data_IF_967281569120
#
_entry.id   IF_967281569120
#
_cell.length_a   1.000
_cell.length_b   1.000
_cell.length_c   1.000
_cell.angle_alpha   90.00
_cell.angle_beta   90.00
_cell.angle_gamma   90.00
#
_symmetry.space_group_name_H-M   'P 1'
#
loop_
_entity.id
_entity.type
_entity.pdbx_description
1 polymer ?
#
# COMPACT_ATOMS: atom_id res chain seq x y z
N UNK A 1 -20.39 18.24 -49.93
CA UNK A 1 -21.63 18.21 -49.92
C UNK A 1 -22.26 18.20 -48.44
N UNK A 2 -23.25 18.97 -48.28
CA UNK A 2 -24.27 18.81 -47.08
C UNK A 2 -25.03 17.83 -46.90
N UNK A 3 -25.76 18.25 -45.87
CA UNK A 3 -26.70 17.61 -45.25
C UNK A 3 -26.89 17.49 -43.95
N UNK A 4 -27.12 17.37 -43.14
CA UNK A 4 -28.87 17.98 -42.23
C UNK A 4 -28.72 17.52 -41.32
N UNK A 5 -28.91 18.42 -40.26
CA UNK A 5 -29.85 18.37 -38.77
C UNK A 5 -31.03 17.25 -38.66
N UNK A 6 -31.15 16.61 -37.44
CA UNK A 6 -32.85 16.35 -36.91
C UNK A 6 -32.28 16.43 -35.20
N UNK A 7 -32.48 17.70 -34.87
CA UNK A 7 -33.43 17.90 -33.58
C UNK A 7 -34.16 17.11 -32.96
N UNK A 8 -34.71 15.96 -31.93
CA UNK A 8 -36.10 16.27 -31.57
C UNK A 8 -35.93 16.01 -30.16
N UNK A 9 -36.35 17.38 -29.61
CA UNK A 9 -37.23 17.69 -28.42
C UNK A 9 -38.32 17.06 -27.82
N UNK A 10 -38.09 16.26 -26.59
CA UNK A 10 -39.51 16.05 -25.91
C UNK A 10 -39.54 16.16 -24.60
N UNK A 11 -39.96 17.05 -23.62
CA UNK A 11 -40.91 17.78 -23.26
C UNK A 11 -41.01 16.68 -21.85
N UNK A 12 -41.00 17.18 -20.72
CA UNK A 12 -41.62 17.45 -19.60
C UNK A 12 -43.07 16.20 -19.21
N UNK A 13 -43.24 15.99 -17.89
CA UNK A 13 -44.32 15.26 -17.00
C UNK A 13 -43.77 15.83 -16.11
N UNK A 14 -44.44 17.21 -15.19
CA UNK A 14 -44.41 16.93 -13.65
C UNK A 14 -45.79 16.19 -13.34
N UNK A 15 -45.53 15.68 -12.46
CA UNK A 15 -46.97 15.34 -11.82
C UNK A 15 -46.97 15.47 -10.37
N UNK A 16 -47.17 16.57 -9.84
CA UNK A 16 -47.24 16.94 -8.19
C UNK A 16 -48.79 16.02 -7.82
N UNK A 17 -48.48 15.84 -6.36
CA UNK A 17 -49.86 15.10 -5.69
C UNK A 17 -49.85 15.50 -4.11
N UNK A 18 -50.01 16.75 -3.84
CA UNK A 18 -50.52 17.32 -2.98
C UNK A 18 -51.72 16.83 -1.68
N UNK A 19 -51.41 16.63 -0.55
CA UNK A 19 -51.91 17.35 0.60
C UNK A 19 -53.91 16.32 0.86
N UNK A 20 -53.58 15.59 2.17
CA UNK A 20 -55.16 15.47 2.96
C UNK A 20 -54.48 15.58 4.00
N UNK A 21 -54.86 16.57 4.49
CA UNK A 21 -55.53 16.81 6.30
C UNK A 21 -56.61 16.57 6.52
N UNK A 22 -57.07 15.13 7.10
CA UNK A 22 -58.22 15.10 8.24
C UNK A 22 -58.07 15.36 9.47
N UNK A 23 -58.51 16.59 10.18
CA UNK A 23 -58.63 16.33 11.47
C UNK A 23 -60.41 15.86 11.94
N UNK A 24 -60.39 15.05 12.86
CA UNK A 24 -61.81 15.13 13.58
C UNK A 24 -61.45 15.02 15.57
N UNK A 25 -61.70 16.14 15.90
CA UNK A 25 -61.90 16.08 17.29
C UNK A 25 -63.07 15.41 17.95
N UNK A 26 -62.92 15.01 19.21
CA UNK A 26 -63.58 15.63 20.33
C UNK A 26 -63.92 14.00 20.97
N UNK A 27 -63.63 13.70 22.70
CA UNK A 27 -64.21 14.64 23.77
C UNK A 27 -64.45 13.81 24.44
N UNK A 28 -64.50 13.84 25.59
CA UNK A 28 -64.73 13.16 27.30
C UNK A 28 -64.87 12.62 28.00
N UNK A 29 -64.01 13.02 28.93
CA UNK A 29 -63.75 12.85 30.70
C UNK A 29 -64.41 11.52 31.24
N UNK A 30 -63.46 11.44 31.99
CA UNK A 30 -63.91 10.44 33.28
C UNK A 30 -62.63 9.63 34.25
N UNK A 31 -62.37 10.73 35.23
CA UNK A 31 -61.40 10.42 36.62
C UNK A 31 -61.38 8.71 36.87
N UNK A 32 -60.21 8.25 37.43
CA UNK A 32 -60.40 7.95 38.60
C UNK A 32 -59.01 7.11 38.78
N UNK A 33 -57.95 8.15 39.85
CA UNK A 33 -56.58 7.82 40.90
C UNK A 33 -57.01 5.86 40.96
N UNK A 34 -55.62 5.42 40.65
CA UNK A 34 -55.29 4.43 41.94
C UNK A 34 -53.36 4.06 41.65
N UNK A 35 -52.51 4.34 42.55
CA UNK A 35 -51.41 3.95 42.75
C UNK A 35 -50.77 3.15 42.25
N UNK A 36 -49.45 2.90 41.69
CA UNK A 36 -48.47 1.55 41.53
C UNK A 36 -47.30 1.53 41.41
N UNK A 37 -46.21 1.45 42.56
CA UNK A 37 -44.80 1.62 42.28
C UNK A 37 -44.13 1.72 41.23
N UNK A 38 -42.56 2.26 41.12
CA UNK A 38 -42.09 2.59 40.45
C UNK A 38 -41.50 1.34 39.50
N UNK A 39 -41.62 1.65 38.03
CA UNK A 39 -40.25 0.40 37.33
C UNK A 39 -39.40 1.84 37.37
N UNK A 40 -38.28 1.47 37.41
CA UNK A 40 -36.57 2.82 36.96
C UNK A 40 -36.70 1.97 35.69
N UNK A 41 -37.27 2.99 34.75
CA UNK A 41 -36.60 3.00 33.23
C UNK A 41 -35.38 3.47 33.16
N UNK A 42 -34.61 2.21 33.01
CA UNK A 42 -33.33 2.72 32.61
C UNK A 42 -33.21 3.27 31.51
N UNK A 43 -33.07 4.56 31.16
CA UNK A 43 -33.18 5.14 30.35
C UNK A 43 -31.67 4.50 29.32
N UNK A 44 -31.53 3.33 28.49
CA UNK A 44 -30.50 3.74 27.52
C UNK A 44 -30.27 4.94 26.78
N UNK A 45 -29.22 5.60 27.02
CA UNK A 45 -29.08 6.69 26.62
C UNK A 45 -28.53 6.00 24.92
N UNK A 46 -29.05 5.98 23.84
CA UNK A 46 -28.82 5.94 22.55
C UNK A 46 -28.56 7.23 22.40
N UNK A 47 -26.80 6.71 21.97
CA UNK A 47 -26.18 8.06 21.57
C UNK A 47 -26.55 8.37 20.41
N UNK A 48 -26.56 9.29 19.73
CA UNK A 48 -26.66 9.97 18.18
C UNK A 48 -26.19 8.56 17.41
N UNK A 49 -27.48 8.46 16.66
CA UNK A 49 -26.91 7.50 15.36
C UNK A 49 -25.94 7.97 14.36
N UNK A 50 -25.10 7.67 14.43
CA UNK A 50 -23.66 7.97 13.43
C UNK A 50 -23.32 6.86 12.07
N UNK A 51 -23.27 7.30 11.06
CA UNK A 51 -22.77 6.29 10.21
C UNK A 51 -21.67 7.31 9.86
N UNK A 52 -20.36 5.98 9.27
CA UNK A 52 -19.28 6.35 8.65
C UNK A 52 -19.02 5.87 7.70
N UNK A 53 -18.26 6.66 6.65
CA UNK A 53 -18.01 5.56 5.45
C UNK A 53 -16.65 5.52 5.38
N UNK A 54 -16.21 4.18 4.55
CA UNK A 54 -14.68 4.17 4.54
C UNK A 54 -14.53 2.99 3.07
N UNK A 55 -13.26 3.82 2.44
CA UNK A 55 -12.64 3.57 1.48
C UNK A 55 -11.74 2.60 1.38
N UNK A 56 -11.47 1.32 0.96
CA UNK A 56 -10.04 0.48 1.29
C UNK A 56 -10.15 0.11 -0.69
N UNK A 57 -8.77 -0.31 -0.98
CA UNK A 57 -8.45 -1.48 -1.68
C UNK A 57 -8.35 -2.84 -1.32
N UNK A 58 -8.03 -3.45 -0.17
CA UNK A 58 -8.59 -4.76 0.27
C UNK A 58 -9.79 -5.14 -0.01
N UNK A 59 -9.20 -5.78 -1.32
CA UNK A 59 -10.92 -6.69 -1.59
C UNK A 59 -10.43 -8.38 -2.38
N UNK A 60 -9.70 -8.09 -2.72
CA UNK A 60 -8.97 -10.07 -2.92
C UNK A 60 -9.09 -10.55 -2.09
N UNK A 61 -10.18 -12.29 -2.22
CA UNK A 61 -9.69 -13.16 -1.06
C UNK A 61 -8.52 -13.64 -0.69
N UNK A 62 -7.27 -13.55 -1.30
CA UNK A 62 -6.32 -13.80 -0.82
C UNK A 62 -5.63 -12.51 0.16
N UNK A 63 -6.20 -11.60 0.58
CA UNK A 63 -5.92 -10.40 0.90
C UNK A 63 -6.21 -10.45 2.53
N UNK A 64 -5.70 -11.04 3.66
CA UNK A 64 -6.06 -11.23 4.68
C UNK A 64 -6.81 -10.00 5.00
N UNK A 65 -6.05 -9.10 5.10
CA UNK A 65 -6.76 -7.05 5.41
C UNK A 65 -8.24 -7.16 5.04
N UNK A 66 -8.64 -7.53 3.97
CA UNK A 66 -9.60 -7.88 3.59
C UNK A 66 -10.51 -8.06 4.47
N UNK A 67 -10.59 -9.56 4.99
CA UNK A 67 -11.37 -10.13 6.36
C UNK A 67 -11.08 -9.33 7.88
N UNK A 68 -10.03 -8.88 7.75
CA UNK A 68 -9.69 -7.94 9.21
C UNK A 68 -10.56 -7.09 9.35
N UNK A 69 -10.85 -6.53 8.36
CA UNK A 69 -11.46 -4.87 7.57
C UNK A 69 -12.98 -5.16 7.87
N UNK A 70 -13.80 -6.37 6.99
CA UNK A 70 -14.98 -6.83 7.57
C UNK A 70 -15.41 -7.26 9.12
N UNK A 71 -14.71 -7.59 9.76
CA UNK A 71 -14.63 -7.99 10.86
C UNK A 71 -14.56 -7.15 11.88
N UNK A 72 -13.64 -6.15 11.69
CA UNK A 72 -13.66 -4.96 12.35
C UNK A 72 -14.64 -4.18 12.40
N UNK A 73 -15.66 -4.01 11.22
CA UNK A 73 -16.58 -3.23 11.50
C UNK A 73 -18.00 -4.06 11.77
N UNK A 74 -18.32 -5.57 11.95
CA UNK A 74 -18.92 -5.94 12.66
C UNK A 74 -18.51 -6.09 14.19
N UNK A 75 -17.42 -5.99 14.92
CA UNK A 75 -16.97 -6.11 15.88
C UNK A 75 -16.88 -4.72 16.61
N UNK A 76 -16.85 -3.54 15.81
CA UNK A 76 -16.83 -2.15 16.78
C UNK A 76 -18.41 -2.06 16.71
N UNK A 77 -19.42 -2.19 15.72
CA UNK A 77 -20.74 -2.11 15.59
C UNK A 77 -21.52 -3.05 16.83
N UNK A 78 -20.60 -3.55 17.38
CA UNK A 78 -20.97 -4.84 18.65
C UNK A 78 -20.87 -4.01 20.15
N UNK A 79 -19.53 -3.05 19.81
CA UNK A 79 -19.13 -2.55 21.00
C UNK A 79 -19.75 -1.09 21.10
N UNK A 80 -19.98 -0.60 19.90
CA UNK A 80 -20.78 1.01 19.66
C UNK A 80 -22.01 0.83 18.74
N UNK A 81 -23.21 0.32 19.46
CA UNK A 81 -24.64 0.16 18.57
C UNK A 81 -24.95 1.14 18.08
N UNK A 82 -24.48 2.65 18.37
CA UNK A 82 -25.24 3.82 17.59
C UNK A 82 -24.04 3.94 16.68
N UNK A 83 -23.07 3.30 16.31
CA UNK A 83 -22.17 3.80 15.23
C UNK A 83 -22.12 2.70 14.04
N UNK A 84 -22.81 3.14 13.03
CA UNK A 84 -22.77 2.36 11.16
C UNK A 84 -21.38 2.42 10.84
N UNK A 85 -20.71 1.54 10.34
CA UNK A 85 -19.34 1.65 9.32
C UNK A 85 -19.73 0.96 8.02
N UNK A 86 -20.25 2.00 6.64
CA UNK A 86 -20.46 1.34 5.75
C UNK A 86 -19.01 1.44 4.81
N UNK A 87 -18.84 0.10 4.05
CA UNK A 87 -17.59 -0.18 3.71
C UNK A 87 -17.47 -0.28 1.93
N UNK A 88 -16.79 0.55 1.41
CA UNK A 88 -16.44 0.01 -0.03
C UNK A 88 -15.11 0.26 -0.71
N UNK A 89 -14.97 -0.80 -1.65
CA UNK A 89 -13.52 -1.08 -2.49
C UNK A 89 -13.27 -1.35 -3.34
N UNK A 90 -12.65 -1.29 -3.94
CA UNK A 90 -11.83 -1.69 -5.41
C UNK A 90 -10.19 -1.78 -5.35
N UNK A 91 -9.66 -2.36 -5.88
CA UNK A 91 -8.24 -3.29 -6.14
C UNK A 91 -7.50 -2.11 -6.75
N UNK A 92 -6.31 -1.56 -5.86
CA UNK A 92 -4.70 -1.23 -6.62
C UNK A 92 -5.15 0.65 -7.42
N UNK A 93 -4.68 0.14 -8.73
CA UNK A 93 -4.79 1.13 -9.93
C UNK A 93 -6.10 2.31 -9.97
N UNK A 94 -7.24 1.28 -10.11
CA UNK A 94 -8.41 1.35 -9.57
C UNK A 94 -8.93 2.31 -8.51
N UNK A 95 -8.86 2.05 -7.62
CA UNK A 95 -8.98 2.81 -6.33
C UNK A 95 -8.02 4.43 -6.08
N UNK A 96 -6.76 4.29 -6.64
CA UNK A 96 -5.80 5.35 -6.90
C UNK A 96 -6.70 6.71 -7.70
N UNK A 97 -7.58 6.12 -8.97
CA UNK A 97 -8.28 6.94 -9.74
C UNK A 97 -9.45 7.22 -8.79
N UNK A 98 -10.35 6.22 -8.14
CA UNK A 98 -11.37 6.38 -7.43
C UNK A 98 -11.31 7.32 -6.24
N UNK A 99 -10.43 7.37 -5.46
CA UNK A 99 -10.06 8.45 -4.22
C UNK A 99 -10.09 9.77 -4.94
N UNK A 100 -8.77 9.81 -5.61
CA UNK A 100 -8.78 11.13 -6.62
C UNK A 100 -9.71 11.83 -7.23
N UNK A 101 -10.98 11.14 -7.78
CA UNK A 101 -12.05 11.71 -8.43
C UNK A 101 -12.88 11.87 -7.53
N UNK A 102 -13.19 11.14 -6.22
CA UNK A 102 -13.74 11.74 -4.87
C UNK A 102 -13.23 13.10 -4.18
N UNK A 103 -11.82 13.06 -3.86
CA UNK A 103 -11.70 14.17 -3.39
C UNK A 103 -11.49 15.31 -4.55
N UNK A 104 -11.72 15.15 -5.88
CA UNK A 104 -11.63 16.18 -6.48
C UNK A 104 -13.13 16.69 -6.46
N UNK A 105 -14.46 16.03 -6.65
CA UNK A 105 -15.60 16.06 -6.55
C UNK A 105 -16.38 16.77 -5.41
N UNK A 106 -15.27 16.58 -4.12
CA UNK A 106 -16.00 16.70 -2.64
C UNK A 106 -16.88 15.78 -1.99
N UNK A 107 -16.79 14.64 -2.69
CA UNK A 107 -17.87 13.14 -2.44
C UNK A 107 -16.52 12.30 -1.67
N UNK A 108 -15.26 12.48 -1.32
CA UNK A 108 -14.77 11.61 -1.02
C UNK A 108 -15.27 11.10 0.41
N UNK A 109 -15.22 9.58 1.34
CA UNK A 109 -16.01 9.19 2.05
C UNK A 109 -15.72 9.65 3.51
N UNK A 110 -15.54 9.23 4.40
CA UNK A 110 -15.32 10.19 5.71
C UNK A 110 -14.01 9.12 6.32
N UNK A 111 -13.45 8.23 6.12
CA UNK A 111 -12.13 7.47 6.27
C UNK A 111 -11.51 6.77 4.60
N UNK A 112 -10.66 7.32 4.49
CA UNK A 112 -9.65 6.77 3.53
C UNK A 112 -8.40 5.72 3.43
N UNK A 113 -8.48 4.90 3.37
CA UNK A 113 -6.91 3.82 2.90
C UNK A 113 -6.48 4.95 1.71
N UNK A 114 -4.86 5.42 2.25
CA UNK A 114 -4.39 6.43 1.10
C UNK A 114 -2.56 5.88 1.38
N UNK A 115 -2.28 5.29 0.12
CA UNK A 115 -0.54 5.38 0.05
C UNK A 115 -0.50 6.24 1.11
N UNK A 116 1.14 5.76 1.48
CA UNK A 116 1.95 7.03 2.29
C UNK A 116 2.91 7.97 0.97
N UNK A 117 3.62 8.69 1.48
CA UNK A 117 4.34 9.38 0.95
C UNK A 117 3.77 10.62 0.30
N UNK A 118 4.69 11.38 -0.47
CA UNK A 118 4.88 12.60 -0.76
C UNK A 118 4.58 12.69 -2.51
N UNK A 119 4.26 12.03 -2.93
CA UNK A 119 3.82 11.59 -4.56
C UNK A 119 1.62 11.47 -4.29
N UNK A 120 1.56 10.21 -3.25
CA UNK A 120 0.19 10.17 -2.94
C UNK A 120 -0.37 11.24 -2.17
N UNK A 121 -0.05 10.64 -0.84
CA UNK A 121 -1.10 11.91 0.56
C UNK A 121 -0.61 13.22 0.30
N UNK A 122 0.50 13.16 0.59
CA UNK A 122 0.94 15.01 1.01
C UNK A 122 0.17 15.44 -0.25
N UNK A 123 -0.30 16.09 -1.00
CA UNK A 123 -0.68 16.62 -2.09
C UNK A 123 -2.68 16.71 -1.64
N UNK A 124 -3.05 15.55 -0.60
CA UNK A 124 -4.61 15.94 -0.36
C UNK A 124 -4.35 16.88 1.21
N UNK A 125 -3.12 16.54 2.08
CA UNK A 125 -2.93 17.34 2.86
C UNK A 125 -2.26 18.29 2.80
N UNK A 126 -1.42 19.19 1.81
CA UNK A 126 -1.58 20.35 1.05
C UNK A 126 -2.58 21.03 0.63
N UNK A 127 -3.45 19.92 0.01
CA UNK A 127 -5.13 21.32 -0.35
C UNK A 127 -5.75 21.13 0.92
N UNK A 128 -5.71 20.64 1.75
CA UNK A 128 -6.35 20.55 3.55
C UNK A 128 -7.33 19.92 3.28
N UNK A 129 -7.50 18.65 2.51
CA UNK A 129 -8.33 17.95 2.48
C UNK A 129 -8.50 16.68 3.92
N UNK A 130 -7.73 16.83 4.51
CA UNK A 130 -6.90 15.88 5.31
C UNK A 130 -7.15 16.21 6.87
N UNK A 131 -7.69 15.61 7.70
CA UNK A 131 -7.92 16.01 9.27
C UNK A 131 -6.57 15.27 9.70
N UNK A 132 -5.70 16.64 10.07
CA UNK A 132 -4.53 16.04 11.31
C UNK A 132 -5.45 15.34 12.92
N UNK A 133 -5.48 14.84 13.12
CA UNK A 133 -5.36 13.67 14.27
C UNK A 133 -4.74 13.69 15.33
N UNK A 134 -4.02 14.41 15.62
CA UNK A 134 -3.38 14.35 16.78
C UNK A 134 -3.78 15.16 18.52
N UNK A 135 -4.92 15.92 18.16
CA UNK A 135 -5.85 16.29 19.14
C UNK A 135 -7.12 15.02 19.64
N UNK A 136 -7.16 14.08 18.66
CA UNK A 136 -8.07 12.89 19.30
C UNK A 136 -7.14 11.53 19.60
N UNK A 137 -6.09 11.82 19.14
CA UNK A 137 -5.27 10.77 19.57
C UNK A 137 -5.39 10.63 21.04
N UNK A 138 -5.75 9.48 22.31
CA UNK A 138 -5.16 9.09 22.67
C UNK A 138 -3.56 8.38 23.47
N UNK A 139 -2.88 8.87 24.62
CA UNK A 139 -1.93 8.47 24.77
C UNK A 139 -1.63 6.68 24.89
N UNK A 140 -2.96 6.38 25.43
CA UNK A 140 -2.77 4.71 25.30
C UNK A 140 -2.37 4.53 24.00
N UNK A 141 -3.51 4.75 22.86
CA UNK A 141 -3.04 4.49 21.40
C UNK A 141 -1.54 4.83 20.84
N UNK A 142 -1.22 5.89 21.24
CA UNK A 142 0.30 6.23 20.82
C UNK A 142 1.31 5.70 21.47
N UNK A 143 1.40 4.76 22.64
CA UNK A 143 2.00 3.92 23.51
C UNK A 143 2.16 2.29 23.02
N UNK A 144 1.14 1.96 22.08
CA UNK A 144 0.57 0.32 21.49
C UNK A 144 1.63 0.53 20.58
N UNK A 145 2.01 1.91 19.64
CA UNK A 145 2.89 1.69 18.64
C UNK A 145 4.36 2.15 18.79
N UNK A 146 4.87 0.81 17.97
CA UNK A 146 6.11 1.23 18.26
C UNK A 146 7.22 2.32 17.98
N UNK A 147 8.24 2.14 18.67
CA UNK A 147 8.97 3.57 18.31
C UNK A 147 9.67 3.43 17.12
N UNK A 148 9.39 5.04 16.54
CA UNK A 148 9.67 5.19 15.30
C UNK A 148 8.46 5.32 13.90
N UNK A 149 7.65 4.68 14.55
CA UNK A 149 6.23 4.02 13.55
C UNK A 149 5.43 5.02 13.21
N UNK A 150 5.25 6.28 13.84
CA UNK A 150 4.65 7.16 14.14
C UNK A 150 5.36 7.93 13.22
N UNK A 151 6.64 8.16 12.91
CA UNK A 151 7.33 9.20 11.98
C UNK A 151 6.90 9.23 10.48
N UNK A 152 6.35 7.97 9.41
CA UNK A 152 5.92 7.83 8.44
C UNK A 152 3.99 8.37 8.40
N UNK A 153 4.02 8.45 9.82
CA UNK A 153 2.41 9.52 9.50
C UNK A 153 2.10 10.38 10.06
N UNK A 154 3.61 11.46 10.01
CA UNK A 154 3.73 12.72 10.78
C UNK A 154 3.97 13.56 9.55
N UNK A 155 3.34 14.62 9.42
CA UNK A 155 3.77 15.38 8.19
C UNK A 155 3.39 16.85 8.87
N UNK A 156 4.32 18.05 8.41
CA UNK A 156 4.72 19.51 9.01
C UNK A 156 4.40 19.40 10.21
N UNK A 157 4.92 18.18 11.24
CA UNK A 157 4.91 18.05 12.98
C UNK A 157 3.34 17.84 13.37
N UNK A 158 2.74 17.55 12.53
CA UNK A 158 1.04 16.66 12.58
C UNK A 158 1.04 15.36 12.12
N UNK A 159 0.18 14.58 13.42
CA UNK A 159 0.21 13.23 12.67
C UNK A 159 -1.17 13.30 12.33
N UNK A 160 -1.56 12.15 10.91
CA UNK A 160 -2.55 12.29 9.24
C UNK A 160 -2.96 10.91 10.00
N UNK A 161 -2.96 10.26 10.53
CA UNK A 161 -3.14 8.71 10.39
C UNK A 161 -2.23 7.84 11.43
N UNK A 162 -2.67 6.77 11.66
CA UNK A 162 -2.26 5.54 12.14
C UNK A 162 -1.17 4.24 11.30
N UNK A 163 -0.13 4.28 12.01
CA UNK A 163 0.74 2.74 11.04
C UNK A 163 -0.56 1.59 11.11
N UNK A 164 -0.65 1.14 9.84
CA UNK A 164 -1.02 -1.00 9.78
C UNK A 164 -0.21 -1.64 10.14
N UNK A 165 0.79 -2.05 8.66
CA UNK A 165 2.03 -3.25 8.93
C UNK A 165 2.62 -2.38 8.19
N UNK A 166 4.38 -2.56 8.70
CA UNK A 166 4.85 -1.84 7.88
C UNK A 166 5.75 -3.14 6.54
N UNK A 167 6.01 -3.07 5.25
CA UNK A 167 6.75 -3.88 4.37
C UNK A 167 8.25 -3.70 4.07
N UNK A 168 9.00 -4.74 3.00
CA UNK A 168 9.88 -5.19 3.42
C UNK A 168 10.34 -5.59 2.06
N UNK A 169 11.05 -5.15 1.15
CA UNK A 169 11.56 -5.60 -0.38
C UNK A 169 12.60 -6.65 -0.09
N UNK A 170 11.78 -7.96 -0.37
CA UNK A 170 12.70 -9.04 -0.75
C UNK A 170 13.18 -9.91 -2.17
N UNK A 171 14.12 -10.61 -2.41
CA UNK A 171 14.25 -11.42 -3.32
C UNK A 171 13.69 -12.56 -3.04
N UNK A 172 12.45 -13.34 -3.73
CA UNK A 172 12.21 -14.33 -3.51
C UNK A 172 12.49 -15.74 -4.77
N UNK A 173 12.94 -16.52 -4.09
CA UNK A 173 13.63 -17.98 -4.92
C UNK A 173 12.68 -18.95 -4.97
N UNK A 174 12.81 -19.74 -5.93
CA UNK A 174 11.28 -20.81 -5.92
C UNK A 174 12.97 -21.59 -5.60
N UNK A 175 12.88 -22.69 -4.82
CA UNK A 175 14.37 -23.72 -4.32
C UNK A 175 13.84 -24.37 -5.20
N UNK A 176 12.80 -25.04 -5.59
CA UNK A 176 12.87 -25.91 -6.55
C UNK A 176 13.01 -25.94 -8.17
N UNK A 177 13.13 -24.87 -8.51
CA UNK A 177 13.77 -24.19 -10.02
C UNK A 177 15.16 -24.04 -9.79
N UNK A 178 15.63 -23.40 -8.77
CA UNK A 178 17.19 -23.58 -8.52
C UNK A 178 17.71 -24.99 -8.75
N UNK A 179 16.91 -25.61 -7.83
CA UNK A 179 17.72 -27.16 -7.91
C UNK A 179 17.74 -27.55 -9.19
N UNK A 180 16.81 -27.80 -9.90
CA UNK A 180 16.37 -28.07 -11.38
C UNK A 180 17.64 -27.90 -12.42
N UNK A 181 17.80 -26.48 -12.44
CA UNK A 181 18.85 -25.40 -13.25
C UNK A 181 20.04 -25.66 -12.21
N UNK A 182 20.21 -26.65 -11.30
CA UNK A 182 21.78 -26.39 -10.56
C UNK A 182 22.36 -25.39 -9.98
N UNK A 183 21.59 -24.13 -10.00
CA UNK A 183 21.66 -22.63 -9.76
C UNK A 183 22.11 -22.45 -8.03
N UNK A 184 22.29 -21.69 -7.79
CA UNK A 184 22.76 -21.30 -6.36
C UNK A 184 21.26 -19.74 -6.34
N UNK A 185 21.17 -19.72 -4.90
CA UNK A 185 20.64 -18.57 -4.56
C UNK A 185 21.52 -17.93 -4.52
N UNK A 186 21.11 -16.51 -4.94
CA UNK A 186 22.86 -15.32 -5.31
C UNK A 186 22.72 -14.19 -3.87
N UNK A 187 23.69 -14.16 -3.59
CA UNK A 187 23.72 -13.58 -2.37
C UNK A 187 24.86 -12.31 -3.31
N UNK A 188 25.48 -12.14 -4.13
CA UNK A 188 26.15 -11.26 -5.27
C UNK A 188 25.91 -10.74 -6.21
N UNK A 189 26.30 -9.90 -7.14
CA UNK A 189 25.24 -9.61 -8.70
C UNK A 189 26.24 -10.68 -9.25
N UNK A 190 27.22 -11.05 -9.25
CA UNK A 190 27.85 -11.75 -10.08
C UNK A 190 27.38 -13.41 -10.27
N UNK A 191 27.15 -13.46 -8.25
CA UNK A 191 26.24 -14.99 -8.44
C UNK A 191 24.20 -14.85 -9.00
N UNK A 192 24.23 -13.60 -8.96
CA UNK A 192 22.69 -13.50 -9.58
C UNK A 192 22.71 -13.34 -11.04
N UNK A 193 24.08 -13.33 -11.72
CA UNK A 193 24.19 -13.35 -13.41
C UNK A 193 24.02 -14.99 -13.59
N UNK A 194 25.17 -15.40 -12.95
CA UNK A 194 25.38 -17.10 -13.00
C UNK A 194 24.02 -17.47 -12.84
N UNK A 195 23.19 -17.35 -11.66
CA UNK A 195 21.91 -17.88 -11.72
C UNK A 195 21.15 -17.90 -12.79
N UNK A 196 21.38 -16.29 -13.36
CA UNK A 196 20.31 -16.49 -14.61
C UNK A 196 20.57 -17.09 -15.37
N UNK A 197 21.76 -17.13 -16.12
CA UNK A 197 22.49 -17.69 -16.95
C UNK A 197 21.88 -19.01 -17.20
N UNK A 198 22.06 -19.95 -15.54
CA UNK A 198 21.78 -21.36 -15.37
C UNK A 198 19.98 -21.44 -16.01
N UNK A 199 19.45 -20.63 -15.17
CA UNK A 199 17.62 -20.79 -14.92
C UNK A 199 17.74 -20.90 -17.06
N UNK A 200 18.12 -19.55 -17.23
CA UNK A 200 17.97 -20.04 -18.70
C UNK A 200 17.92 -20.79 -20.05
N UNK A 201 19.34 -21.57 -19.32
CA UNK A 201 20.04 -22.88 -20.02
C UNK A 201 19.05 -24.28 -19.79
N UNK A 202 18.24 -23.72 -18.58
CA UNK A 202 17.50 -25.18 -18.28
C UNK A 202 15.95 -24.55 -18.73
N UNK A 203 15.45 -23.41 -19.27
CA UNK A 203 14.48 -23.22 -20.38
C UNK A 203 13.09 -22.55 -19.39
N UNK A 204 14.13 -21.93 -18.46
CA UNK A 204 13.17 -21.21 -17.05
C UNK A 204 13.05 -19.99 -17.35
N UNK A 205 12.06 -18.89 -17.06
CA UNK A 205 12.37 -17.66 -16.67
C UNK A 205 12.77 -17.44 -15.43
N UNK A 206 14.17 -16.54 -15.61
CA UNK A 206 14.70 -16.69 -14.10
C UNK A 206 13.85 -15.40 -12.98
N UNK A 207 13.43 -14.57 -13.76
CA UNK A 207 12.78 -13.09 -12.88
C UNK A 207 11.68 -13.25 -13.41
N UNK A 208 10.38 -13.33 -12.47
CA UNK A 208 9.01 -12.63 -12.98
C UNK A 208 8.94 -11.27 -12.99
N UNK A 209 8.62 -10.16 -14.43
CA UNK A 209 8.80 -8.51 -13.94
C UNK A 209 7.12 -8.58 -14.96
N UNK A 210 6.49 -7.35 -14.54
CA UNK A 210 5.15 -6.99 -14.80
C UNK A 210 5.30 -5.28 -14.42
N UNK A 211 5.65 -4.90 -15.77
CA UNK A 211 6.10 -3.16 -16.11
C UNK A 211 5.13 -2.48 -16.86
N UNK A 212 4.02 -3.56 -16.87
CA UNK A 212 2.89 -2.28 -17.57
C UNK A 212 2.53 -1.22 -16.54
N UNK A 213 2.57 -1.52 -15.04
CA UNK A 213 1.76 -0.97 -14.06
C UNK A 213 3.38 0.21 -13.86
N UNK A 214 4.32 0.36 -14.64
CA UNK A 214 5.56 0.65 -14.12
C UNK A 214 6.21 1.03 -12.77
N UNK A 215 5.69 0.56 -11.68
CA UNK A 215 6.69 0.68 -10.27
C UNK A 215 6.72 -0.31 -10.45
N UNK A 216 6.75 -1.55 -10.65
CA UNK A 216 7.76 -2.82 -10.14
C UNK A 216 8.96 -2.71 -11.00
N UNK A 217 9.10 -2.05 -12.19
CA UNK A 217 10.98 -2.06 -12.52
C UNK A 217 11.24 -0.48 -11.91
N UNK A 218 10.59 0.30 -11.15
CA UNK A 218 10.90 1.45 -10.36
C UNK A 218 11.46 0.62 -9.23
N UNK A 219 11.17 -0.51 -8.40
CA UNK A 219 11.52 -1.06 -7.34
C UNK A 219 12.68 -1.90 -7.46
N UNK A 220 13.36 -2.18 -8.68
CA UNK A 220 14.32 -3.10 -9.21
C UNK A 220 15.64 -1.99 -8.85
N UNK A 221 14.95 -0.55 -9.81
CA UNK A 221 16.14 0.60 -9.68
C UNK A 221 16.78 0.96 -8.10
N UNK A 222 15.48 1.42 -7.80
CA UNK A 222 15.49 1.69 -6.46
C UNK A 222 16.64 0.55 -5.54
N UNK A 223 16.58 -0.65 -5.25
CA UNK A 223 16.91 -1.06 -4.66
C UNK A 223 18.74 -1.51 -5.25
N UNK A 224 18.78 -1.29 -6.65
CA UNK A 224 20.19 -1.63 -7.55
C UNK A 224 20.78 -0.21 -6.97
N UNK A 225 19.94 1.17 -7.16
CA UNK A 225 20.95 2.13 -6.87
C UNK A 225 21.55 2.32 -5.57
N UNK A 226 20.91 1.42 -4.24
CA UNK A 226 21.16 1.32 -2.97
C UNK A 226 21.85 0.49 -2.74
N UNK A 227 22.22 -0.64 -3.36
CA UNK A 227 23.55 -1.21 -3.70
C UNK A 227 24.77 -0.64 -4.19
N UNK A 228 24.26 0.15 -5.40
CA UNK A 228 25.20 0.73 -5.61
C UNK A 228 26.31 2.40 -5.70
N UNK A 229 25.65 2.83 -4.63
CA UNK A 229 25.12 4.49 -3.91
C UNK A 229 25.22 3.99 -2.08
N UNK A 230 24.90 2.94 -1.85
CA UNK A 230 24.61 3.12 -0.44
C UNK A 230 23.06 4.01 0.04
N UNK A 231 22.48 3.90 0.73
CA UNK A 231 21.21 4.69 1.61
C UNK A 231 21.36 6.07 1.90
N UNK A 232 23.10 6.36 2.51
CA UNK A 232 23.46 7.78 2.28
C UNK A 232 23.74 8.20 1.32
N UNK A 233 24.18 7.77 -0.07
CA UNK A 233 24.29 8.52 -1.39
C UNK A 233 22.87 8.52 -1.54
N UNK A 234 22.05 7.85 -1.48
CA UNK A 234 19.90 7.99 -2.22
C UNK A 234 19.97 9.36 -1.22
N UNK A 235 19.91 9.31 0.28
CA UNK A 235 19.41 10.58 1.07
C UNK A 235 20.06 11.63 0.20
N UNK A 236 21.19 11.75 0.17
CA UNK A 236 22.27 13.07 -0.59
C UNK A 236 21.33 13.62 -1.77
N UNK A 237 20.99 12.30 -2.27
CA UNK A 237 20.92 12.78 -4.17
C UNK A 237 19.63 12.85 -4.08
N UNK A 238 18.16 12.74 -3.08
CA UNK A 238 17.08 13.03 -3.26
C UNK A 238 16.88 14.61 -2.27
N UNK A 239 17.86 14.81 -1.36
CA UNK A 239 18.06 16.16 -1.42
C UNK A 239 18.44 17.00 -2.29
N UNK A 240 19.36 16.78 -2.74
CA UNK A 240 20.17 17.19 -4.21
C UNK A 240 19.92 16.47 -5.44
N UNK A 241 19.24 16.35 -6.52
CA UNK A 241 18.77 15.72 -7.78
C UNK A 241 19.95 15.71 -8.74
N UNK A 242 21.04 16.61 -8.50
CA UNK A 242 21.86 16.89 -9.39
C UNK A 242 23.29 15.47 -9.15
N UNK A 243 23.07 15.19 -8.03
CA UNK A 243 23.78 13.88 -7.24
C UNK A 243 23.37 12.70 -8.22
N UNK A 244 22.33 12.82 -8.84
CA UNK A 244 22.09 11.32 -9.72
C UNK A 244 22.73 11.12 -10.90
N UNK A 245 22.70 12.60 -11.26
CA UNK A 245 24.43 12.52 -12.65
C UNK A 245 25.28 11.77 -12.12
N UNK A 246 25.96 10.92 -11.23
CA UNK A 246 26.94 10.53 -10.68
C UNK A 246 27.55 9.21 -11.13
N UNK A 247 28.36 8.71 -10.99
CA UNK A 247 28.85 7.35 -10.98
C UNK A 247 27.97 6.31 -10.78
N UNK A 248 28.06 6.11 -8.82
CA UNK A 248 26.88 4.95 -8.70
C UNK A 248 25.77 5.25 -8.79
N UNK A 249 24.91 6.20 -9.37
CA UNK A 249 23.19 6.11 -10.28
C UNK A 249 23.65 5.73 -11.60
N UNK A 250 24.35 6.29 -12.75
CA UNK A 250 24.93 5.58 -13.78
C UNK A 250 25.18 4.45 -13.70
N UNK A 251 26.13 3.73 -12.81
CA UNK A 251 26.49 2.15 -12.73
C UNK A 251 25.18 1.50 -12.37
N UNK A 252 24.23 2.05 -11.37
CA UNK A 252 22.96 1.21 -11.37
C UNK A 252 22.10 1.01 -12.19
N UNK A 253 21.68 2.06 -13.47
CA UNK A 253 21.38 2.13 -14.49
C UNK A 253 21.51 0.98 -15.57
N UNK A 254 23.35 1.16 -15.89
CA UNK A 254 24.44 -0.02 -16.56
C UNK A 254 23.80 -1.62 -15.54
N UNK A 255 23.80 -1.68 -14.88
CA UNK A 255 23.07 -2.98 -14.19
C UNK A 255 21.59 -3.57 -14.31
N UNK A 256 21.15 -2.33 -14.36
CA UNK A 256 19.46 -2.56 -15.07
C UNK A 256 19.16 -3.42 -16.31
N UNK A 257 20.39 -2.68 -17.46
CA UNK A 257 20.45 -3.27 -18.53
C UNK A 257 21.06 -3.90 -18.72
N UNK A 258 22.03 -4.76 -18.19
CA UNK A 258 22.79 -5.90 -17.76
C UNK A 258 21.67 -6.98 -17.44
N UNK A 259 20.67 -6.88 -16.92
CA UNK A 259 20.05 -7.64 -16.87
C UNK A 259 19.06 -7.82 -17.74
N UNK A 260 18.56 -6.89 -18.45
CA UNK A 260 17.61 -7.19 -19.75
C UNK A 260 18.32 -7.83 -20.83
N UNK A 261 19.51 -7.48 -20.84
CA UNK A 261 20.17 -8.12 -21.81
C UNK A 261 21.13 -9.68 -21.37
N UNK A 262 21.31 -9.78 -20.34
CA UNK A 262 20.91 -11.08 -19.76
C UNK A 262 19.95 -11.81 -20.19
N UNK A 263 18.82 -11.68 -20.85
CA UNK A 263 17.49 -11.71 -20.46
C UNK A 263 16.83 -12.11 -18.91
N UNK A 264 17.32 -11.86 -18.29
CA UNK A 264 16.59 -12.01 -16.86
C UNK A 264 15.64 -12.10 -16.92
N UNK A 265 13.93 -11.44 -17.45
CA UNK A 265 13.24 -10.91 -17.37
C UNK A 265 12.26 -11.83 -18.23
N UNK A 266 11.02 -12.45 -17.67
CA UNK A 266 9.97 -12.70 -19.09
C UNK A 266 9.72 -12.07 -20.27
N UNK A 267 9.83 -12.47 -21.31
CA UNK A 267 9.60 -11.56 -22.47
C UNK A 267 8.00 -10.40 -22.85
N UNK A 268 7.22 -10.47 -22.21
CA UNK A 268 6.17 -10.13 -22.16
C UNK A 268 6.13 -8.88 -20.76
N UNK A 269 7.46 -8.63 -20.45
CA UNK A 269 7.30 -7.86 -19.11
C UNK A 269 6.99 -6.54 -19.25
N UNK A 270 7.10 -5.70 -20.27
CA UNK A 270 5.96 -4.36 -20.87
C UNK A 270 4.78 -4.41 -20.61
N UNK A 271 3.95 -5.49 -21.06
CA UNK A 271 2.94 -5.68 -20.81
C UNK A 271 2.10 -6.29 -20.04
N UNK A 272 2.79 -7.27 -18.77
CA UNK A 272 2.11 -7.81 -18.34
C UNK A 272 2.05 -7.05 -16.93
N UNK A 273 0.46 -7.00 -16.20
CA UNK A 273 0.62 -6.16 -14.66
C UNK A 273 1.10 -7.19 -13.80
N UNK A 274 1.14 -6.19 -12.93
CA UNK A 274 1.35 -6.15 -11.37
C UNK A 274 0.95 -7.84 -10.56
N UNK A 275 -0.39 -7.91 -11.14
CA UNK A 275 -1.31 -8.75 -11.08
C UNK A 275 -1.20 -10.09 -11.25
N UNK A 276 -0.89 -9.93 -12.60
CA UNK A 276 -0.42 -11.06 -13.51
C UNK A 276 1.44 -11.30 -13.30
N UNK A 277 1.67 -10.48 -12.82
CA UNK A 277 3.37 -11.02 -12.44
C UNK A 277 3.32 -11.86 -11.55
N UNK A 278 2.57 -11.54 -10.39
CA UNK A 278 2.51 -12.35 -8.73
C UNK A 278 1.91 -13.32 -9.24
N UNK A 279 0.46 -13.54 -9.93
CA UNK A 279 0.17 -14.67 -10.47
C UNK A 279 0.71 -15.96 -10.60
N UNK A 280 1.46 -15.30 -11.59
CA UNK A 280 2.78 -15.73 -13.16
C UNK A 280 3.67 -16.47 -12.07
N UNK A 281 4.36 -15.71 -10.92
CA UNK A 281 5.19 -16.61 -9.75
C UNK A 281 4.55 -17.82 -9.08
N UNK A 282 3.17 -17.16 -8.47
CA UNK A 282 2.42 -18.05 -7.56
C UNK A 282 2.18 -19.65 -8.44
N UNK A 283 2.11 -19.10 -9.58
CA UNK A 283 1.91 -20.86 -10.47
C UNK A 283 2.74 -21.17 -10.96
N UNK A 284 4.28 -20.84 -10.57
CA UNK A 284 5.83 -21.15 -10.55
C UNK A 284 5.91 -21.24 -12.21
N UNK A 285 5.90 -20.21 -13.06
CA UNK A 285 6.02 -19.97 -13.53
C UNK A 285 7.45 -19.02 -14.04
N UNK A 286 8.37 -18.72 -13.07
CA UNK A 286 9.57 -17.58 -12.88
C UNK A 286 10.08 -18.16 -11.47
N UNK A 287 11.90 -18.07 -11.74
CA UNK A 287 12.68 -18.57 -10.74
C UNK A 287 12.33 -17.47 -9.55
N UNK A 288 12.57 -16.60 -9.70
CA UNK A 288 12.54 -15.40 -8.70
C UNK A 288 11.60 -14.34 -8.80
N UNK A 289 11.17 -13.59 -8.04
CA UNK A 289 10.20 -11.97 -7.68
C UNK A 289 11.30 -11.44 -6.57
N UNK A 290 11.18 -10.11 -7.32
CA UNK A 290 11.67 -8.90 -6.16
C UNK A 290 10.39 -8.36 -6.04
N UNK A 291 10.01 -8.53 -5.24
CA UNK A 291 8.45 -7.56 -4.14
C UNK A 291 8.75 -7.40 -2.63
N UNK A 292 8.12 -6.70 -2.32
CA UNK A 292 7.85 -6.55 -0.44
C UNK A 292 6.95 -7.74 -0.57
N UNK A 293 6.76 -7.86 1.20
CA UNK A 293 6.12 -8.79 1.52
C UNK A 293 4.35 -9.17 1.46
N UNK A 294 3.88 -8.16 0.71
CA UNK A 294 2.57 -8.20 0.41
C UNK A 294 2.86 -8.79 -0.20
N UNK A 295 3.29 -10.19 -0.68
CA UNK A 295 3.59 -10.75 -2.15
C UNK A 295 3.32 -12.32 -1.63
N UNK A 296 3.29 -12.65 0.18
CA UNK A 296 2.98 -13.35 0.54
C UNK A 296 2.18 -14.20 1.09
N UNK A 297 0.53 -13.96 1.31
CA UNK A 297 -0.35 -13.77 1.12
C UNK A 297 -0.63 -14.98 -0.31
N UNK A 298 -0.55 -14.42 -1.40
CA UNK A 298 -0.49 -15.23 -2.77
C UNK A 298 0.72 -16.43 -2.57
N UNK A 299 1.55 -16.23 -2.23
CA UNK A 299 2.77 -17.17 -2.69
C UNK A 299 2.53 -18.63 -1.41
N UNK A 300 1.75 -17.99 -0.58
CA UNK A 300 1.24 -19.37 0.22
C UNK A 300 0.15 -19.53 0.19
N UNK A 301 -1.03 -19.27 -1.11
CA UNK A 301 -2.39 -19.67 -1.08
C UNK A 301 -2.49 -21.13 -1.17
N UNK A 302 -3.16 -21.75 -0.87
CA UNK A 302 -3.74 -23.54 -1.15
C UNK A 302 -3.35 -23.57 -2.17
N UNK A 303 -3.79 -22.84 -3.31
CA UNK A 303 -3.71 -22.64 -4.87
C UNK A 303 -2.69 -22.31 -5.82
N UNK A 304 -1.66 -21.71 -4.57
CA UNK A 304 -0.39 -21.46 -5.56
C UNK A 304 0.63 -23.07 -5.86
N UNK A 305 1.49 -22.76 -6.63
CA UNK A 305 2.81 -24.31 -7.22
C UNK A 305 3.75 -24.02 -6.16
N UNK A 306 3.55 -23.07 -6.02
CA UNK A 306 4.95 -22.41 -5.21
C UNK A 306 4.96 -22.26 -3.59
N UNK A 307 3.90 -22.59 -3.07
CA UNK A 307 3.63 -22.77 -1.48
C UNK A 307 4.74 -23.94 -0.79
N UNK A 308 5.29 -23.27 -0.21
CA UNK A 308 6.25 -24.24 0.70
C UNK A 308 7.82 -24.30 0.00
N UNK A 309 7.50 -23.70 -1.30
CA UNK A 309 8.70 -24.11 -1.91
C UNK A 309 9.90 -23.03 -2.49
N UNK A 310 9.29 -21.57 -1.62
CA UNK A 310 10.26 -20.31 -1.83
C UNK A 310 10.42 -19.97 -0.19
N UNK A 311 11.97 -19.06 -0.70
CA UNK A 311 12.40 -18.74 0.45
C UNK A 311 12.56 -16.94 -0.05
N UNK A 312 12.61 -16.43 0.95
CA UNK A 312 12.86 -14.98 0.73
C UNK A 312 14.22 -14.15 1.19
N UNK A 313 15.20 -13.49 0.82
CA UNK A 313 16.95 -13.36 1.06
C UNK A 313 17.00 -11.36 1.00
N UNK A 314 17.77 -10.89 1.10
CA UNK A 314 18.08 -10.16 1.10
C UNK A 314 18.69 -9.92 -0.40
N UNK A 315 18.22 -8.41 -0.97
CA UNK A 315 19.02 -8.07 -2.41
C UNK A 315 20.38 -8.51 -2.52
N UNK A 316 20.69 -9.00 -3.84
CA UNK A 316 22.28 -9.15 -3.88
C UNK A 316 23.26 -8.30 -3.66
N UNK A 317 24.23 -7.94 -3.00
CA UNK A 317 25.76 -6.86 -3.39
C UNK A 317 26.04 -6.63 -4.41
N UNK A 318 26.40 -5.85 -4.71
CA UNK A 318 27.33 -5.30 -6.07
C UNK A 318 28.80 -5.14 -5.63
N UNK A 319 29.84 -5.92 -5.37
CA UNK A 319 31.22 -5.83 -4.76
C UNK A 319 31.97 -4.65 -5.45
N UNK A 320 32.27 -4.25 -4.24
CA UNK A 320 33.60 -2.91 -4.64
C UNK A 320 32.41 -1.81 -4.64
N UNK A 321 30.83 -1.63 -4.29
CA UNK A 321 29.99 -0.98 -4.54
C UNK A 321 29.80 -0.27 -2.93
N UNK A 322 28.74 1.03 -2.75
CA UNK A 322 28.69 1.28 -1.48
C UNK A 322 27.92 0.79 -0.46
N UNK A 323 27.19 -0.01 -1.13
CA UNK A 323 25.36 -0.18 -0.30
C UNK A 323 25.70 -1.83 0.08
N UNK A 324 25.29 -2.28 1.43
CA UNK A 324 25.26 -3.66 1.91
C UNK A 324 24.00 -4.22 1.84
N UNK A 325 24.00 -5.37 2.28
CA UNK A 325 22.98 -6.19 2.68
C UNK A 325 22.30 -5.90 3.78
N UNK A 326 22.16 -5.24 4.67
CA UNK A 326 21.71 -4.61 5.46
C UNK A 326 20.68 -3.39 5.77
N UNK A 327 20.91 -2.53 4.17
CA UNK A 327 20.48 -1.95 3.55
C UNK A 327 19.36 -1.91 2.54
N UNK A 328 17.75 -1.94 3.30
CA UNK A 328 16.73 -2.47 2.30
C UNK A 328 15.59 -1.13 1.70
N UNK A 329 14.60 -1.84 0.76
CA UNK A 329 13.98 -0.84 0.45
C UNK A 329 12.53 -1.00 1.13
N UNK A 330 11.87 -0.47 1.73
CA UNK A 330 11.27 -0.57 2.44
C UNK A 330 10.70 0.74 4.25
N UNK A 331 10.20 -0.34 5.01
CA UNK A 331 10.02 0.70 6.11
C UNK A 331 8.72 1.86 6.07
N UNK A 332 8.34 1.82 4.97
CA UNK A 332 6.93 2.24 4.79
C UNK A 332 5.52 1.69 5.38
N UNK A 333 4.77 2.38 5.72
CA UNK A 333 3.35 2.47 6.55
C UNK A 333 2.21 2.66 5.85
N UNK A 334 1.11 2.59 4.89
CA UNK A 334 0.17 2.63 4.26
C UNK A 334 -0.56 3.23 5.71
N UNK A 335 -1.94 3.78 5.57
CA UNK A 335 -2.81 4.18 6.27
C UNK A 335 -4.07 4.72 6.40
N UNK A 336 -4.85 4.76 7.35
CA UNK A 336 -6.19 5.47 6.76
C UNK A 336 -6.61 7.24 7.41
N UNK A 337 -7.11 7.59 6.61
CA UNK A 337 -6.82 9.00 6.39
C UNK A 337 -8.36 9.92 6.52
N UNK A 338 -8.54 10.51 7.93
CA UNK A 338 -9.73 11.26 8.01
C UNK A 338 -10.08 12.34 6.97
N UNK A 339 -11.31 12.62 6.23
CA UNK A 339 -11.75 13.67 5.68
C UNK A 339 -11.61 14.94 6.80
N UNK A 340 -11.57 16.14 6.21
CA UNK A 340 -11.42 17.40 7.08
C UNK A 340 -13.08 17.86 6.96
N UNK A 341 -13.83 17.20 6.07
CA UNK A 341 -15.75 17.32 6.34
C UNK A 341 -16.03 16.12 7.06
N UNK A 342 -15.43 15.52 7.83
CA UNK A 342 -16.28 14.29 8.61
C UNK A 342 -16.95 14.55 9.12
N UNK A 343 -18.23 14.78 9.45
CA UNK A 343 -18.94 15.66 10.51
C UNK A 343 -19.13 14.70 12.28
N UNK A 344 -18.18 13.61 12.61
CA UNK A 344 -18.33 12.77 13.26
C UNK A 344 -16.81 12.62 13.42
N UNK A 345 -16.02 13.88 13.73
CA UNK A 345 -14.39 13.30 13.57
C UNK A 345 -13.85 12.53 14.82
N UNK A 346 -14.37 12.58 15.96
CA UNK A 346 -13.84 11.90 17.46
C UNK A 346 -14.33 10.55 16.75
N UNK A 347 -15.34 10.30 17.06
CA UNK A 347 -15.66 8.70 16.24
C UNK A 347 -15.01 7.97 15.04
N UNK A 348 -14.23 8.71 13.95
CA UNK A 348 -14.13 8.53 13.15
C UNK A 348 -12.96 7.66 13.23
N UNK A 349 -11.20 8.72 14.18
CA UNK A 349 -10.27 9.05 14.64
C UNK A 349 -10.52 7.58 15.91
N UNK A 350 -11.25 7.30 16.54
CA UNK A 350 -11.70 6.50 17.35
C UNK A 350 -11.88 5.17 16.89
N UNK A 351 -12.71 4.74 15.41
CA UNK A 351 -12.68 3.87 14.69
C UNK A 351 -11.60 3.58 14.14
N UNK A 352 -10.51 4.68 13.59
CA UNK A 352 -9.13 4.19 12.91
C UNK A 352 -8.49 3.72 13.76
N UNK A 353 -8.26 4.01 15.14
CA UNK A 353 -7.24 3.64 16.05
C UNK A 353 -7.46 2.10 16.27
N UNK A 354 -8.82 2.02 15.98
CA UNK A 354 -9.29 0.44 16.54
C UNK A 354 -8.62 -0.57 15.30
N UNK A 355 -9.40 0.45 14.06
CA UNK A 355 -8.53 -0.42 12.26
C UNK A 355 -7.59 -0.93 12.15
N UNK A 356 -6.35 0.37 12.55
CA UNK A 356 -4.97 0.53 12.44
C UNK A 356 -4.63 -0.57 13.39
N UNK A 357 -4.84 -0.90 14.64
CA UNK A 357 -4.33 -1.35 15.61
C UNK A 357 -4.76 -2.87 15.22
N UNK A 358 -6.00 -3.04 14.62
CA UNK A 358 -6.44 -4.74 14.89
C UNK A 358 -5.62 -5.02 12.90
N UNK A 359 -5.65 -4.27 12.13
CA UNK A 359 -5.29 -4.51 10.84
C UNK A 359 -3.13 -4.81 11.31
N UNK A 360 -2.40 -4.12 12.04
CA UNK A 360 -1.45 -4.30 12.89
C UNK A 360 -1.41 -5.26 13.45
N UNK A 361 -2.04 -6.07 13.83
CA UNK A 361 -1.84 -7.23 15.05
C UNK A 361 -2.30 -8.65 14.18
N UNK A 362 -3.61 -7.97 13.94
CA UNK A 362 -4.11 -9.65 13.53
C UNK A 362 -4.02 -9.65 11.90
N UNK A 363 -3.43 -8.65 11.24
CA UNK A 363 -2.37 -9.08 9.88
C UNK A 363 -1.24 -9.52 10.01
N UNK A 364 -0.52 -8.84 11.06
CA UNK A 364 0.71 -9.49 11.59
C UNK A 364 0.69 -11.17 11.37
N UNK A 365 -0.52 -11.32 12.64
CA UNK A 365 -0.56 -12.72 12.81
C UNK A 365 -1.31 -13.98 11.70
N UNK A 366 -1.62 -12.99 10.15
CA UNK A 366 -2.22 -13.92 9.20
C UNK A 366 -0.60 -13.35 8.25
N UNK A 367 0.35 -13.01 8.29
CA UNK A 367 1.31 -12.48 7.06
C UNK A 367 1.14 -11.48 6.20
N UNK A 368 -0.01 -10.59 6.82
CA UNK A 368 -0.23 -9.25 5.56
C UNK A 368 0.80 -8.36 5.56
N UNK A 369 1.56 -8.63 6.91
CA UNK A 369 2.63 -7.67 7.24
C UNK A 369 4.01 -7.74 8.02
N UNK A 370 4.66 -6.69 8.50
CA UNK A 370 5.62 -6.34 9.41
C UNK A 370 5.24 -5.63 10.16
N UNK A 371 5.21 -6.22 11.85
CA UNK A 371 4.71 -5.44 12.99
C UNK A 371 4.99 -3.60 12.86
N UNK A 372 3.68 -3.34 12.95
CA UNK A 372 4.04 -1.60 13.70
C UNK A 372 3.34 -1.52 14.83
N UNK A 373 2.66 -2.15 15.85
CA UNK A 373 2.01 -1.65 16.70
C UNK A 373 2.81 -3.25 17.62
N UNK A 374 2.72 -3.03 19.05
CA UNK A 374 3.19 -4.42 20.09
C UNK A 374 2.20 -5.69 19.65
N UNK A 375 3.21 -6.38 19.74
CA UNK A 375 2.30 -7.76 19.39
C UNK A 375 3.01 -8.76 20.25
N UNK A 376 4.07 -8.80 21.31
CA UNK A 376 4.22 -9.38 22.39
C UNK A 376 3.32 -10.79 23.11
N UNK A 377 2.44 -10.47 22.58
CA UNK A 377 0.96 -11.18 23.07
C UNK A 377 0.57 -11.76 22.27
N UNK A 378 0.71 -11.58 20.47
CA UNK A 378 0.66 -12.25 19.54
C UNK A 378 0.66 -13.71 19.01
N UNK A 379 -0.19 -14.53 18.91
CA UNK A 379 0.38 -15.95 18.48
C UNK A 379 0.75 -16.06 17.16
N UNK A 380 1.75 -16.08 16.99
CA UNK A 380 3.04 -16.11 15.59
C UNK A 380 3.08 -17.74 15.21
N UNK A 381 2.63 -18.33 15.48
CA UNK A 381 2.53 -19.75 15.47
C UNK A 381 1.86 -20.15 14.10
N UNK A 382 1.11 -19.27 13.60
CA UNK A 382 0.59 -19.62 11.90
C UNK A 382 1.19 -19.09 10.90
N UNK A 383 2.45 -18.24 11.64
CA UNK A 383 3.29 -17.56 10.48
C UNK A 383 3.62 -18.14 9.37
N UNK A 384 4.40 -18.53 8.36
CA UNK A 384 4.93 -18.79 7.52
C UNK A 384 6.18 -18.77 7.60
N UNK A 385 6.89 -19.59 6.61
CA UNK A 385 8.62 -19.62 6.50
C UNK A 385 8.99 -18.25 5.98
N UNK A 386 8.18 -17.60 5.20
CA UNK A 386 8.22 -16.09 4.32
C UNK A 386 8.27 -15.35 5.23
N UNK A 387 7.16 -15.35 6.32
CA UNK A 387 7.15 -13.90 7.31
C UNK A 387 8.11 -14.22 8.15
N UNK A 388 8.51 -15.20 8.53
CA UNK A 388 9.71 -15.67 9.21
C UNK A 388 10.99 -15.40 8.78
N UNK A 389 11.23 -15.45 7.90
CA UNK A 389 12.35 -14.94 7.02
C UNK A 389 12.41 -13.59 6.75
N UNK A 390 11.55 -12.95 6.30
CA UNK A 390 11.61 -11.44 6.25
C UNK A 390 11.27 -10.93 7.40
N UNK A 391 10.63 -11.05 8.58
CA UNK A 391 11.12 -10.13 10.14
C UNK A 391 12.29 -10.55 10.61
N UNK A 392 13.02 -11.53 10.11
CA UNK A 392 14.31 -11.63 10.55
C UNK A 392 15.54 -11.38 9.52
N UNK A 393 15.13 -10.77 8.27
CA UNK A 393 15.68 -9.97 7.47
C UNK A 393 15.64 -8.09 7.96
N UNK A 394 14.52 -7.94 8.21
CA UNK A 394 14.18 -7.07 9.02
C UNK A 394 14.73 -6.60 10.10
N UNK A 395 15.26 -7.48 10.97
CA UNK A 395 15.86 -7.10 12.08
C UNK A 395 17.78 -6.91 11.92
N UNK A 396 17.89 -7.25 10.73
CA UNK A 396 19.42 -7.17 10.41
C UNK A 396 19.43 -5.73 9.58
N UNK A 397 18.44 -5.40 9.76
CA UNK A 397 18.71 -4.08 8.99
C UNK A 397 19.18 -2.63 9.56
N UNK A 398 19.85 -2.20 8.68
CA UNK A 398 21.09 -1.11 9.73
C UNK A 398 20.33 0.54 8.86
N UNK A 399 19.72 0.21 7.68
CA UNK A 399 19.09 1.37 7.31
C UNK A 399 17.74 1.06 5.91
N UNK A 400 16.75 1.61 6.17
CA UNK A 400 15.73 1.99 4.89
C UNK A 400 15.72 3.16 4.29
N UNK A 401 15.08 2.90 2.99
CA UNK A 401 14.55 3.76 2.12
C UNK A 401 13.21 3.41 1.59
N UNK A 402 12.43 4.35 2.12
CA UNK A 402 11.09 3.94 1.33
C UNK A 402 10.82 4.22 -0.31
N UNK A 403 9.97 3.52 -0.65
CA UNK A 403 9.85 3.77 -2.35
C UNK A 403 9.86 4.68 -2.70
N UNK A 404 10.29 5.19 -3.89
CA UNK A 404 10.99 6.36 -4.58
C UNK A 404 9.80 7.02 -4.93
N UNK A 405 8.65 6.34 -5.21
CA UNK A 405 7.61 7.14 -5.86
C UNK A 405 6.89 7.60 -4.33
N UNK A 406 7.03 7.36 -3.41
CA UNK A 406 6.37 8.15 -1.98
C UNK A 406 7.77 9.50 -1.72
N UNK A 407 8.80 9.18 -2.16
CA UNK A 407 10.05 10.03 -2.08
C UNK A 407 9.44 11.48 -2.61
N UNK A 408 9.21 11.59 -4.59
CA UNK A 408 9.46 12.53 -5.37
C UNK A 408 8.46 13.06 -5.35
N UNK A 409 7.70 14.58 -5.66
CA UNK A 409 6.75 14.99 -5.86
C UNK A 409 5.90 14.34 -6.83
N UNK A 410 4.33 14.36 -7.01
CA UNK A 410 3.72 13.42 -7.60
C UNK A 410 4.01 13.43 -9.30
N UNK A 411 4.31 14.79 -9.90
CA UNK A 411 4.76 14.57 -11.11
C UNK A 411 6.09 14.08 -11.61
N UNK A 412 7.32 14.12 -10.61
CA UNK A 412 8.12 13.74 -10.43
C UNK A 412 8.36 12.05 -10.80
N UNK A 413 7.42 11.86 -9.43
CA UNK A 413 7.51 10.29 -9.45
C UNK A 413 6.90 9.17 -10.79
N UNK A 414 5.70 10.02 -11.24
CA UNK A 414 5.34 9.48 -13.14
C UNK A 414 6.46 9.91 -13.46
N UNK A 415 7.25 11.13 -13.88
CA UNK A 415 8.59 11.02 -14.67
C UNK A 415 9.69 10.25 -14.36
N UNK A 416 9.97 9.76 -13.03
CA UNK A 416 10.79 8.56 -12.57
C UNK A 416 10.42 7.54 -13.05
N UNK A 417 9.45 6.38 -12.95
CA UNK A 417 8.80 5.45 -13.24
C UNK A 417 8.64 5.30 -14.82
N UNK A 418 8.36 6.36 -15.86
CA UNK A 418 8.43 6.36 -16.92
C UNK A 418 10.02 6.62 -17.46
N UNK A 419 10.69 6.54 -16.89
CA UNK A 419 12.08 6.82 -17.42
C UNK A 419 12.82 5.54 -16.80
N UNK A 420 12.17 5.07 -15.50
CA UNK A 420 12.77 3.16 -15.77
C UNK A 420 11.91 2.49 -16.56
N UNK A 421 11.09 2.91 -17.15
CA UNK A 421 10.79 2.02 -18.06
C UNK A 421 11.25 2.11 -19.43
N UNK A 422 11.93 3.44 -19.80
CA UNK A 422 12.32 4.13 -20.75
C UNK A 422 13.80 2.99 -20.98
N UNK A 423 14.39 2.86 -19.51
CA UNK A 423 15.94 2.60 -19.51
C UNK A 423 15.76 0.78 -19.90
N UNK A 424 14.42 0.41 -18.90
CA UNK A 424 14.76 -1.13 -19.38
C UNK A 424 14.22 -1.65 -20.77
N UNK A 425 13.59 -0.95 -21.51
CA UNK A 425 12.83 -0.66 -22.60
C UNK A 425 14.35 -0.89 -23.58
N UNK A 426 15.46 -0.14 -23.18
CA UNK A 426 16.47 -0.10 -23.96
C UNK A 426 16.58 1.30 -24.94
N UNK A 427 15.55 2.18 -24.30
CA UNK A 427 15.37 3.39 -25.32
C UNK A 427 16.19 4.33 -24.99
N UNK A 428 16.65 4.33 -23.86
CA UNK A 428 17.81 5.70 -23.58
C UNK A 428 19.14 4.99 -22.48
N UNK A 429 20.11 5.61 -23.00
CA UNK A 429 20.85 5.21 -22.03
C UNK A 429 21.17 5.03 -20.70
N UNK A 430 22.14 4.55 -20.11
CA UNK A 430 22.47 5.21 -18.56
C UNK A 430 22.96 6.42 -18.09
N UNK A 431 23.51 6.85 -19.06
CA UNK A 431 23.59 8.35 -18.82
C UNK A 431 22.51 9.55 -19.22
N UNK A 432 21.91 8.95 -20.23
CA UNK A 432 20.60 9.75 -20.23
C UNK A 432 19.82 9.94 -19.41
N UNK A 433 19.56 8.75 -18.73
CA UNK A 433 18.95 8.27 -17.54
C UNK A 433 18.66 9.07 -16.41
N UNK A 434 20.77 8.90 -16.20
CA UNK A 434 21.12 9.96 -15.08
C UNK A 434 20.79 11.43 -14.95
N UNK A 435 20.65 11.56 -16.21
CA UNK A 435 20.88 13.34 -16.77
C UNK A 435 19.71 13.67 -16.67
N UNK A 436 18.57 12.71 -16.89
CA UNK A 436 17.27 13.55 -16.64
C UNK A 436 16.34 12.93 -15.25
N UNK A 437 16.88 12.03 -14.50
CA UNK A 437 17.15 11.89 -13.49
C UNK A 437 17.99 13.11 -11.94
N UNK A 438 18.63 13.99 -12.58
CA UNK A 438 19.55 14.84 -12.16
C UNK A 438 18.59 16.31 -12.10
N UNK A 439 17.30 16.07 -13.14
CA UNK A 439 16.07 17.03 -13.31
C UNK A 439 14.78 17.16 -12.68
N UNK A 440 14.73 16.02 -11.85
CA UNK A 440 14.17 16.05 -10.71
C UNK A 440 14.15 16.93 -9.72
N UNK A 441 13.02 17.09 -9.23
CA UNK A 441 13.15 18.40 -7.48
C UNK A 441 13.43 17.58 -6.80
N UNK A 442 13.86 18.83 -5.66
CA UNK A 442 14.60 17.76 -4.55
C UNK A 442 13.09 17.75 -3.85
N UNK A 443 13.74 15.89 -3.03
CA UNK A 443 12.49 15.44 -1.70
C UNK A 443 12.69 17.09 -0.79
N UNK A 444 11.14 16.65 -0.25
CA UNK A 444 10.83 17.71 0.77
C UNK A 444 11.48 16.62 2.24
N UNK A 445 11.27 15.80 2.28
CA UNK A 445 12.00 14.29 3.31
C UNK A 445 13.56 14.14 3.38
N UNK A 446 14.40 14.74 2.61
CA UNK A 446 15.26 14.39 2.74
C UNK A 446 16.60 15.72 2.73
#
# INVERSE_FOLDING_TARGET
>A
MKKIFKKTSALFVAASMTLALAACAGGGSGTEKTGGEGQAEGGSDAGEEITLTIWHQSVSDTDPVKKIIEDSVEEYHKLHPNITIEQDGVTGEQYKTKIKTAFAAGEAPDISYMFSGGSFVKPYIDAGYLLPIDEYLSEETKSKVLPGMLDGCTFDGKVYTLPTVTFLANLYCNTEMFDKAGAKIPTTWDELLEAIEKLNDAGMTPIMMGEKDRWPGMYWYDIVSARTAGNKGLEEAFGDPSKFNSEPFIKAAEKMQELVNAKAFNENMMSMSYDEMVEGFAAGQGAMLFQANWVHPSIQADTSATKGKVTCVSFPVIEGMAGSETEFSGGSSDGYYINVNCEHPEEAVEYLSYLSEKIGRDGYQQGAGLPCWNTEDVDTSGLSVLDTESAALMETGTSYITWWDNIFPAEDSETYKDLVAQLMALKITPEEFAESMSKLSPSEFY
#
